data_IF_366878745833
#
_entry.id   IF_366878745833
#
_cell.length_a   1.000
_cell.length_b   1.000
_cell.length_c   1.000
_cell.angle_alpha   90.00
_cell.angle_beta   90.00
_cell.angle_gamma   90.00
#
_symmetry.space_group_name_H-M   'P 1'
#
loop_
_entity.id
_entity.type
_entity.pdbx_description
1 polymer ?
#
# COMPACT_ATOMS: atom_id res chain seq x y z
N UNK A 1 -12.89 3.86 -5.67
CA UNK A 1 -12.17 5.34 -5.03
C UNK A 1 -11.15 4.38 -4.36
N UNK A 2 -10.09 4.87 -4.20
CA UNK A 2 -8.80 4.03 -3.15
C UNK A 2 -8.42 5.66 -1.96
N UNK A 3 -8.38 4.92 -0.94
CA UNK A 3 -7.77 5.25 -0.01
C UNK A 3 -6.17 4.55 0.51
N UNK A 4 -5.35 5.59 0.20
CA UNK A 4 -3.74 5.16 0.68
C UNK A 4 -3.51 5.74 2.29
N UNK A 5 -3.06 4.80 2.99
CA UNK A 5 -2.66 5.34 4.05
C UNK A 5 -1.01 5.12 4.35
N UNK A 6 -0.71 6.23 4.78
CA UNK A 6 0.71 7.01 5.01
C UNK A 6 1.60 7.61 4.01
N UNK A 7 1.68 8.67 4.56
CA UNK A 7 2.25 9.99 3.53
C UNK A 7 3.54 9.81 3.76
N UNK A 8 4.36 8.42 3.72
CA UNK A 8 5.88 8.25 3.52
C UNK A 8 6.41 8.04 1.49
N UNK A 9 7.72 7.72 1.74
CA UNK A 9 7.96 7.59 0.35
C UNK A 9 7.25 6.76 -0.67
N UNK A 10 6.42 5.75 -0.08
CA UNK A 10 5.50 4.83 -0.87
C UNK A 10 4.03 5.04 -0.90
N UNK A 11 3.48 5.85 0.00
CA UNK A 11 2.34 5.89 -0.43
C UNK A 11 2.48 7.24 -0.82
N UNK A 12 3.00 8.09 -0.68
CA UNK A 12 3.11 9.21 -2.07
C UNK A 12 3.31 8.80 -3.55
N UNK A 13 4.43 7.70 -3.38
CA UNK A 13 4.92 7.09 -5.09
C UNK A 13 2.93 6.88 -5.58
N UNK A 14 2.22 5.62 -4.22
CA UNK A 14 1.46 5.34 -4.75
C UNK A 14 0.27 5.97 -5.38
N UNK A 15 -0.03 6.87 -4.67
CA UNK A 15 -1.08 8.22 -5.11
C UNK A 15 -0.55 8.91 -5.80
N UNK A 16 0.62 9.21 -6.12
CA UNK A 16 1.28 10.17 -7.59
C UNK A 16 0.62 8.77 -8.93
N UNK A 17 0.74 7.88 -9.10
CA UNK A 17 0.47 6.86 -9.83
C UNK A 17 -1.17 6.77 -10.16
N UNK A 18 -1.74 5.81 -8.46
CA UNK A 18 -2.92 5.58 -9.00
C UNK A 18 -3.98 7.01 -9.24
N UNK A 19 -3.57 8.47 -8.89
CA UNK A 19 -4.60 9.60 -8.96
C UNK A 19 -4.26 9.93 -10.62
N UNK A 20 -4.05 9.16 -11.24
CA UNK A 20 -3.59 9.57 -12.47
C UNK A 20 -4.92 8.80 -13.04
N UNK A 21 -5.89 8.07 -12.96
CA UNK A 21 -6.58 7.19 -13.51
C UNK A 21 -8.01 6.38 -12.14
N UNK A 22 -7.62 7.35 -10.99
CA UNK A 22 -8.77 6.66 -10.05
C UNK A 22 -8.87 8.21 -9.06
N UNK A 23 -10.17 8.07 -8.30
CA UNK A 23 -9.95 9.25 -7.22
C UNK A 23 -9.58 7.96 -6.17
N UNK A 24 -8.46 9.19 -5.54
CA UNK A 24 -7.38 8.84 -4.60
C UNK A 24 -7.61 9.81 -3.50
N UNK A 25 -7.62 9.48 -2.10
CA UNK A 25 -7.81 9.60 -0.93
C UNK A 25 -6.56 9.29 -0.23
N UNK A 26 -5.50 10.36 0.20
CA UNK A 26 -4.29 10.38 1.39
C UNK A 26 -4.90 10.68 2.77
N UNK A 27 -4.70 9.38 3.35
CA UNK A 27 -4.63 9.58 5.02
C UNK A 27 -3.30 10.18 5.50
N UNK A 28 -3.51 11.39 6.08
CA UNK A 28 -2.41 11.67 6.86
C UNK A 28 -2.87 12.44 8.29
N UNK A 29 -1.91 12.53 9.02
CA UNK A 29 -2.14 13.47 10.17
C UNK A 29 -1.01 14.70 10.25
N UNK A 30 -0.32 14.87 9.31
CA UNK A 30 0.44 15.76 8.90
C UNK A 30 -0.33 17.06 8.86
N UNK A 31 0.25 18.41 8.43
CA UNK A 31 -0.69 19.64 8.19
C UNK A 31 -0.80 19.54 6.35
N UNK A 32 -1.58 19.40 6.46
CA UNK A 32 -2.16 19.68 4.54
C UNK A 32 -3.58 20.59 4.20
N UNK A 33 -3.86 20.37 3.30
CA UNK A 33 -4.65 20.93 2.24
C UNK A 33 -5.59 19.72 2.31
N UNK A 34 -7.31 19.93 1.92
CA UNK A 34 -7.94 19.09 1.58
C UNK A 34 -7.99 18.77 0.42
N UNK A 35 -7.03 19.16 -0.95
CA UNK A 35 -6.42 18.68 -1.96
C UNK A 35 -5.00 19.12 -1.82
N UNK A 36 -4.55 18.10 -2.44
CA UNK A 36 -2.72 18.55 -2.38
C UNK A 36 -2.18 17.79 -3.88
N UNK A 37 -0.98 18.99 -4.44
CA UNK A 37 -0.67 18.25 -5.94
C UNK A 37 0.77 17.90 -5.88
N UNK A 38 1.42 16.57 -6.33
CA UNK A 38 2.78 16.43 -6.01
C UNK A 38 3.27 16.30 -7.78
N UNK A 39 4.35 16.54 -7.89
CA UNK A 39 5.44 16.98 -8.98
C UNK A 39 5.45 15.41 -9.17
N UNK A 40 5.13 14.78 -10.62
CA UNK A 40 5.29 13.48 -10.37
C UNK A 40 6.62 13.05 -11.56
N UNK A 41 7.55 12.27 -10.94
CA UNK A 41 8.24 11.91 -11.88
C UNK A 41 9.09 10.20 -11.80
N UNK A 42 9.29 9.69 -12.82
CA UNK A 42 9.13 8.29 -12.85
C UNK A 42 10.93 8.32 -13.88
N UNK A 43 11.31 7.18 -13.51
CA UNK A 43 13.24 7.04 -13.78
C UNK A 43 13.76 8.91 -14.30
N UNK A 44 13.50 9.74 -13.13
CA UNK A 44 14.43 11.09 -13.23
C UNK A 44 13.50 11.66 -14.32
N UNK A 45 12.56 11.24 -15.51
CA UNK A 45 11.82 12.43 -15.88
C UNK A 45 10.74 12.74 -15.37
N UNK A 46 10.42 13.99 -16.00
CA UNK A 46 8.71 14.59 -15.57
C UNK A 46 7.79 13.91 -16.17
N UNK A 47 6.95 13.22 -15.31
CA UNK A 47 5.73 12.52 -16.22
C UNK A 47 4.50 13.59 -16.01
N UNK A 48 3.81 13.92 -15.13
CA UNK A 48 2.58 14.33 -15.00
C UNK A 48 3.14 15.33 -13.68
N UNK A 49 1.85 16.29 -13.00
CA UNK A 49 1.17 16.40 -11.80
C UNK A 49 0.54 15.77 -11.29
N UNK A 50 0.46 15.10 -9.76
CA UNK A 50 -0.74 14.22 -9.23
C UNK A 50 -1.51 15.12 -8.17
N UNK A 51 -2.43 15.13 -8.66
CA UNK A 51 -3.20 15.41 -7.78
C UNK A 51 -4.59 15.11 -6.99
N UNK A 52 -4.58 15.01 -5.56
CA UNK A 52 -5.40 13.43 -4.57
C UNK A 52 -5.81 14.36 -3.68
N UNK A 53 -6.96 14.10 -3.08
CA UNK A 53 -7.83 14.23 -1.80
C UNK A 53 -6.53 13.91 -0.63
N UNK A 54 -6.98 15.15 0.17
CA UNK A 54 -6.18 14.61 1.54
C UNK A 54 -7.12 14.66 2.68
N UNK A 55 -6.86 13.77 3.84
CA UNK A 55 -7.85 13.87 4.89
C UNK A 55 -7.17 13.27 5.88
N UNK A 56 -7.35 13.94 7.32
CA UNK A 56 -7.28 13.42 8.46
C UNK A 56 -8.59 12.65 9.38
N UNK A 57 -9.75 12.96 8.64
CA UNK A 57 -10.49 12.23 9.42
C UNK A 57 -11.21 10.45 8.63
N UNK A 58 -10.78 9.99 9.89
CA UNK A 58 -11.00 8.55 10.14
C UNK A 58 -11.90 8.02 9.13
N UNK A 59 -12.83 8.32 9.75
CA UNK A 59 -14.71 7.61 8.78
C UNK A 59 -14.40 7.98 7.23
N UNK A 60 -14.14 8.98 7.04
CA UNK A 60 -14.29 9.69 5.30
C UNK A 60 -12.77 8.86 4.67
N UNK A 61 -11.73 8.94 5.52
CA UNK A 61 -11.13 7.89 4.72
C UNK A 61 -11.04 6.17 5.36
N UNK A 62 -11.74 5.92 5.53
CA UNK A 62 -12.24 4.28 5.56
C UNK A 62 -13.56 4.21 4.56
N UNK A 63 -14.04 5.46 4.14
CA UNK A 63 -15.31 5.08 2.98
C UNK A 63 -14.48 4.86 1.41
N UNK A 64 -14.25 4.08 1.39
CA UNK A 64 -13.21 3.79 0.43
C UNK A 64 -13.46 2.06 -0.65
N UNK A 65 -13.39 1.66 -1.16
CA UNK A 65 -13.89 -0.02 -1.47
C UNK A 65 -12.07 -0.96 -1.65
N UNK A 66 -11.05 0.46 -1.82
CA UNK A 66 -9.79 -0.08 -2.01
C UNK A 66 -9.07 0.69 -0.47
N UNK A 67 -8.18 0.07 0.84
CA UNK A 67 -7.73 0.61 1.38
C UNK A 67 -6.03 0.39 0.99
N UNK A 68 -5.23 0.94 0.79
CA UNK A 68 -3.84 0.26 0.76
C UNK A 68 -3.10 0.87 2.33
N UNK A 69 -2.41 0.28 2.99
CA UNK A 69 -1.52 0.69 4.38
C UNK A 69 -0.07 0.26 3.62
N UNK A 70 0.54 1.79 3.81
CA UNK A 70 2.14 2.01 3.36
C UNK A 70 2.27 1.77 4.81
N UNK A 71 1.79 1.97 5.75
CA UNK A 71 2.87 1.66 7.03
C UNK A 71 3.74 0.61 7.27
N UNK A 72 4.70 1.33 8.02
CA UNK A 72 5.77 0.20 8.41
C UNK A 72 5.37 -0.50 9.78
N UNK A 73 6.17 -1.89 9.29
CA UNK A 73 5.47 -2.89 10.50
C UNK A 73 4.52 -2.77 11.67
N UNK A 74 5.31 -2.12 12.58
CA UNK A 74 5.57 -1.37 14.10
C UNK A 74 3.99 -0.62 13.71
N UNK A 75 3.33 0.06 12.95
CA UNK A 75 2.14 0.57 12.78
C UNK A 75 1.06 -0.06 12.31
N UNK A 76 0.92 -1.30 11.78
CA UNK A 76 0.25 -2.17 11.08
C UNK A 76 -0.51 -2.74 12.11
N UNK A 77 -0.47 -3.24 13.29
CA UNK A 77 -1.63 -3.84 14.34
C UNK A 77 -2.41 -2.37 14.65
N UNK A 78 -1.90 -1.03 15.01
CA UNK A 78 -3.03 -0.43 15.70
C UNK A 78 -3.24 0.36 14.28
N UNK A 79 -3.00 0.82 12.91
CA UNK A 79 -3.90 0.78 11.66
C UNK A 79 -5.22 0.20 11.31
N UNK A 80 -5.04 -1.40 12.08
CA UNK A 80 -6.17 -2.53 11.94
C UNK A 80 -6.67 -1.86 13.01
N UNK A 81 -6.15 -1.67 14.24
CA UNK A 81 -7.50 -1.64 15.16
C UNK A 81 -8.28 -0.35 14.56
N UNK A 82 -7.44 0.94 14.50
CA UNK A 82 -7.89 2.19 14.17
C UNK A 82 -8.77 1.84 12.56
N UNK A 83 -8.93 1.05 12.05
CA UNK A 83 -9.57 1.17 11.14
C UNK A 83 -11.16 0.17 10.85
N UNK A 84 -11.14 -1.06 11.40
CA UNK A 84 -11.88 -1.69 12.30
C UNK A 84 -13.28 -0.98 12.27
N UNK A 85 -13.42 -0.74 13.40
CA UNK A 85 -14.96 0.02 13.51
C UNK A 85 -15.81 0.88 12.46
N UNK A 86 -14.70 1.12 11.02
CA UNK A 86 -15.71 1.90 9.93
C UNK A 86 -15.73 0.99 8.94
N UNK A 87 -14.98 -0.34 8.53
CA UNK A 87 -14.92 -0.93 7.46
C UNK A 87 -15.62 -1.84 7.86
N UNK A 88 -16.02 -3.13 6.46
CA UNK A 88 -16.80 -4.08 6.69
C UNK A 88 -16.78 -4.45 5.65
N UNK A 89 -17.68 -5.66 5.02
CA UNK A 89 -17.92 -6.96 4.15
C UNK A 89 -18.20 -5.69 2.45
N UNK A 90 -16.86 -6.01 1.91
CA UNK A 90 -17.23 -5.60 0.35
C UNK A 90 -15.72 -4.74 0.43
N UNK A 91 -15.20 -4.31 1.67
CA UNK A 91 -14.53 -3.20 1.62
C UNK A 91 -12.75 -4.38 1.28
N UNK A 92 -11.66 -3.95 0.33
CA UNK A 92 -10.16 -4.76 0.14
C UNK A 92 -9.38 -3.54 1.26
N UNK A 93 -9.01 -4.14 2.00
CA UNK A 93 -7.58 -3.85 2.55
C UNK A 93 -5.93 -4.24 1.84
N UNK A 94 -5.05 -3.86 1.76
CA UNK A 94 -4.19 -4.20 0.75
C UNK A 94 -2.69 -3.85 2.30
N UNK A 95 -1.75 -4.39 2.60
CA UNK A 95 -0.46 -4.21 2.99
C UNK A 95 0.34 -4.57 2.32
N UNK A 96 1.11 -3.17 1.99
CA UNK A 96 2.39 -3.01 1.14
C UNK A 96 3.57 -2.34 1.75
N UNK A 97 4.50 -3.42 1.87
CA UNK A 97 4.72 -5.07 1.66
C UNK A 97 3.42 -5.82 2.71
N UNK A 98 3.37 -6.61 2.78
CA UNK A 98 2.14 -7.73 3.44
C UNK A 98 2.81 -8.81 4.07
N UNK A 99 4.41 -8.78 4.41
CA UNK A 99 5.16 -9.36 5.61
C UNK A 99 4.86 -8.82 6.92
N UNK A 100 5.33 -9.16 8.30
CA UNK A 100 4.80 -9.11 9.53
C UNK A 100 4.35 -9.35 9.79
N UNK A 101 3.35 -10.83 9.92
CA UNK A 101 2.13 -10.97 10.52
C UNK A 101 0.66 -10.68 10.06
N UNK A 102 1.08 -10.26 8.99
CA UNK A 102 -0.37 -9.16 8.73
C UNK A 102 -1.49 -10.22 9.22
N UNK A 103 -1.34 -11.30 8.89
CA UNK A 103 -2.91 -12.38 9.39
C UNK A 103 -3.13 -12.51 10.42
N UNK A 104 -2.03 -12.63 11.40
CA UNK A 104 -2.24 -12.84 12.74
C UNK A 104 -3.45 -11.15 13.40
N UNK A 105 -3.11 -10.83 13.04
CA UNK A 105 -3.92 -8.95 13.75
C UNK A 105 -5.07 -8.86 12.67
N UNK A 106 -5.00 -9.32 11.86
CA UNK A 106 -6.23 -9.30 10.47
C UNK A 106 -7.79 -10.02 11.07
N UNK A 107 -7.93 -10.84 11.57
CA UNK A 107 -8.77 -12.14 12.35
C UNK A 107 -9.85 -11.04 12.17
N UNK A 108 -10.15 -10.31 12.90
CA UNK A 108 -11.34 -9.29 13.55
C UNK A 108 -11.71 -9.01 11.94
N UNK A 109 -11.11 -8.61 10.96
CA UNK A 109 -11.39 -7.51 9.58
C UNK A 109 -12.09 -8.84 8.89
N UNK A 110 -11.37 -9.85 8.50
CA UNK A 110 -11.75 -11.23 7.93
C UNK A 110 -13.35 -11.45 8.56
N UNK A 111 -13.33 -11.78 9.90
CA UNK A 111 -14.78 -12.17 10.02
C UNK A 111 -16.00 -11.02 9.77
N UNK A 112 -15.36 -9.67 9.73
CA UNK A 112 -16.35 -8.76 9.17
C UNK A 112 -16.50 -8.77 8.27
N UNK A 113 -15.65 -9.67 7.38
CA UNK A 113 -16.14 -9.68 5.56
C UNK A 113 -14.99 -8.74 4.90
N UNK A 114 -14.05 -8.16 5.72
CA UNK A 114 -13.06 -7.43 4.95
C UNK A 114 -12.22 -8.42 3.95
N UNK A 115 -11.96 -8.13 2.71
CA UNK A 115 -10.89 -8.97 2.28
C UNK A 115 -9.60 -8.13 2.61
N UNK A 116 -8.79 -9.37 3.10
CA UNK A 116 -7.16 -8.63 3.08
C UNK A 116 -6.12 -9.20 2.11
N UNK A 117 -5.17 -8.28 1.65
CA UNK A 117 -4.31 -9.19 0.69
C UNK A 117 -2.86 -7.85 1.13
N UNK A 118 -1.89 -9.06 1.30
CA UNK A 118 -0.36 -8.57 0.99
C UNK A 118 0.26 -8.70 -0.27
N UNK A 119 0.69 -7.92 -0.99
CA UNK A 119 1.82 -7.49 -1.44
C UNK A 119 3.94 -8.25 -0.83
N UNK A 120 4.18 -9.19 -1.70
CA UNK A 120 5.02 -9.80 -1.30
C UNK A 120 6.05 -8.64 -0.98
N UNK A 121 6.13 -7.54 -2.16
CA UNK A 121 7.33 -6.63 -1.96
C UNK A 121 6.70 -4.91 -2.54
N UNK A 122 6.96 -4.35 -2.19
CA UNK A 122 6.46 -2.81 -2.66
C UNK A 122 6.76 -2.82 -4.42
N UNK A 123 5.44 -2.16 -4.90
CA UNK A 123 5.54 -2.00 -6.38
C UNK A 123 6.67 -1.06 -6.92
N UNK A 124 7.39 -0.17 -6.54
CA UNK A 124 7.93 0.66 -6.53
C UNK A 124 9.38 0.92 -5.69
N UNK A 125 10.80 1.26 -6.14
CA UNK A 125 11.31 1.82 -5.49
C UNK A 125 11.48 3.22 -5.87
N UNK A 126 10.96 4.17 -4.79
CA UNK A 126 10.62 5.42 -4.93
C UNK A 126 11.82 6.37 -3.79
N UNK A 127 11.79 7.23 -4.29
CA UNK A 127 12.00 8.96 -3.21
C UNK A 127 10.95 9.56 -3.53
N UNK A 128 10.10 10.09 -2.67
CA UNK A 128 9.20 11.14 -2.44
C UNK A 128 9.38 11.53 -0.77
N UNK A 129 8.66 13.42 -1.69
CA UNK A 129 9.03 13.90 0.10
C UNK A 129 7.54 15.23 0.45
N UNK A 130 6.99 14.83 0.80
CA UNK A 130 5.80 15.31 1.42
C UNK A 130 5.90 17.02 1.59
N UNK A 131 7.35 17.24 2.07
CA UNK A 131 7.45 19.05 2.28
C UNK A 131 7.94 19.35 1.10
N UNK A 132 8.47 19.08 0.34
CA UNK A 132 9.01 19.67 -1.25
C UNK A 132 7.76 19.15 -2.45
N UNK A 133 6.90 18.51 -1.73
CA UNK A 133 5.45 18.22 -3.04
C UNK A 133 6.18 17.35 -3.71
N UNK A 134 6.92 16.11 -3.95
CA UNK A 134 7.48 15.29 -4.73
C UNK A 134 6.89 14.06 -4.36
N UNK A 135 6.75 13.10 -6.04
CA UNK A 135 6.89 11.80 -5.72
C UNK A 135 7.89 11.05 -6.82
N UNK A 136 8.89 10.76 -6.65
CA UNK A 136 9.79 10.49 -7.46
C UNK A 136 10.08 8.58 -7.39
N UNK A 137 9.52 8.03 -8.58
CA UNK A 137 9.70 6.40 -8.98
C UNK A 137 10.81 6.35 -9.69
N UNK A 138 11.79 5.42 -9.17
CA UNK A 138 13.20 5.37 -9.65
C UNK A 138 13.21 3.82 -10.37
N UNK A 139 12.20 2.69 -9.91
CA UNK A 139 12.19 1.55 -10.87
C UNK A 139 10.64 1.59 -10.49
N UNK A 140 10.32 0.49 -11.66
CA UNK A 140 8.73 -0.54 -10.70
C UNK A 140 9.39 -1.84 -11.01
N UNK A 141 9.23 -2.59 -10.11
CA UNK A 141 9.06 -4.06 -10.38
C UNK A 141 8.48 -4.87 -11.37
N UNK A 142 9.40 -5.42 -11.90
CA UNK A 142 8.78 -6.41 -13.57
C UNK A 142 7.52 -7.05 -12.87
N UNK A 143 7.36 -7.71 -11.69
CA UNK A 143 5.82 -8.20 -11.21
C UNK A 143 5.60 -8.21 -9.86
N UNK A 144 4.57 -8.29 -9.72
CA UNK A 144 3.90 -8.19 -8.12
C UNK A 144 3.97 -9.84 -7.58
N UNK A 145 2.97 -9.77 -6.51
CA UNK A 145 3.23 -11.47 -5.59
C UNK A 145 2.65 -10.89 -4.84
N UNK A 146 1.02 -11.44 -4.71
CA UNK A 146 -0.57 -11.10 -3.84
C UNK A 146 -0.83 -12.62 -3.21
N UNK A 147 -1.34 -12.44 -2.19
CA UNK A 147 -2.28 -13.65 -1.40
C UNK A 147 -3.25 -12.39 -0.76
N UNK A 148 -4.70 -13.29 -0.75
CA UNK A 148 -5.42 -12.56 -0.01
C UNK A 148 -5.80 -13.86 1.00
N UNK A 149 -6.50 -13.05 1.88
CA UNK A 149 -7.54 -13.21 3.29
C UNK A 149 -8.91 -13.25 3.24
N UNK A 150 -9.93 -13.67 2.87
CA UNK A 150 -9.97 -15.11 2.56
C UNK A 150 -9.11 -15.76 1.13
N UNK A 151 -8.67 -16.70 0.91
CA UNK A 151 -7.48 -17.18 -0.30
C UNK A 151 -8.97 -17.14 -1.73
N UNK A 152 -10.28 -17.51 -1.64
CA UNK A 152 -10.55 -17.58 -2.88
C UNK A 152 -11.05 -15.99 -3.21
N UNK A 153 -10.41 -14.90 -3.07
CA UNK A 153 -10.55 -13.57 -3.77
C UNK A 153 -9.05 -13.56 -4.89
N UNK A 154 -7.78 -14.21 -4.50
CA UNK A 154 -6.54 -14.09 -4.64
C UNK A 154 -6.37 -14.02 -6.22
N UNK A 155 -6.87 -14.31 -7.39
CA UNK A 155 -6.87 -14.22 -8.63
C UNK A 155 -7.81 -12.73 -8.93
N UNK A 156 -8.71 -12.78 -8.38
CA UNK A 156 -9.87 -11.23 -8.71
C UNK A 156 -8.98 -10.00 -8.19
N UNK A 157 -7.96 -9.98 -6.85
CA UNK A 157 -7.17 -9.01 -6.25
C UNK A 157 -6.39 -8.80 -7.50
N UNK A 158 -5.23 -10.02 -8.13
CA UNK A 158 -4.72 -9.94 -9.02
C UNK A 158 -4.51 -9.09 -10.17
N UNK A 159 -5.81 -9.88 -10.58
CA UNK A 159 -5.97 -8.72 -11.84
C UNK A 159 -6.13 -7.40 -11.64
N UNK A 160 -6.78 -7.22 -10.07
CA UNK A 160 -7.07 -5.71 -10.36
C UNK A 160 -5.83 -5.15 -9.33
N UNK A 161 -5.08 -5.47 -9.52
CA UNK A 161 -3.66 -4.75 -9.03
C UNK A 161 -2.68 -4.57 -10.01
N UNK A 162 -2.59 -5.62 -11.23
CA UNK A 162 -2.16 -5.96 -12.17
C UNK A 162 -2.70 -4.11 -13.24
N UNK A 163 -4.45 -4.29 -13.12
CA UNK A 163 -4.71 -3.14 -13.90
C UNK A 163 -4.04 -1.53 -12.59
N UNK A 164 -4.61 -1.55 -11.81
CA UNK A 164 -3.53 -0.11 -10.75
C UNK A 164 -2.54 -0.03 -11.33
N UNK A 165 -1.60 -1.19 -11.11
CA UNK A 165 -0.31 -0.52 -10.54
C UNK A 165 0.23 -0.51 -12.26
N UNK A 166 -0.28 -0.92 -13.37
CA UNK A 166 0.58 -1.68 -14.93
C UNK A 166 1.64 -2.46 -14.44
N UNK A 167 1.43 -3.54 -13.64
CA UNK A 167 2.92 -4.46 -13.80
C UNK A 167 1.79 -5.87 -13.46
N UNK A 168 2.81 -6.64 -13.82
CA UNK A 168 2.08 -7.73 -14.01
C UNK A 168 2.31 -8.62 -12.43
N UNK A 169 0.73 -9.22 -12.54
CA UNK A 169 0.61 -9.64 -10.68
C UNK A 169 0.17 -10.77 -10.78
N UNK A 170 1.02 -11.70 -10.20
CA UNK A 170 0.85 -13.00 -9.84
C UNK A 170 0.42 -13.75 -8.36
N UNK A 171 -0.86 -14.46 -8.80
CA UNK A 171 -1.73 -14.60 -7.51
C UNK A 171 -1.26 -15.96 -6.67
N UNK A 172 -0.80 -15.61 -5.80
CA UNK A 172 0.03 -16.65 -4.58
C UNK A 172 -1.06 -17.69 -3.90
N UNK A 173 -0.99 -19.23 -3.95
CA UNK A 173 -1.50 -20.12 -3.16
C UNK A 173 -2.11 -19.85 -1.42
N UNK A 174 -1.19 -18.99 -0.85
CA UNK A 174 -0.94 -19.38 0.10
C UNK A 174 -0.54 -17.96 0.71
N UNK A 175 -1.24 -16.99 1.64
CA UNK A 175 -0.83 -15.82 2.17
C UNK A 175 0.65 -16.02 3.11
N UNK A 176 1.04 -17.03 3.69
CA UNK A 176 2.37 -17.78 4.24
C UNK A 176 3.36 -17.08 3.05
N UNK A 177 3.43 -17.10 1.80
CA UNK A 177 4.17 -17.26 0.98
C UNK A 177 4.64 -15.53 0.51
N UNK A 178 3.57 -14.82 1.50
CA UNK A 178 3.50 -13.22 1.66
C UNK A 178 4.60 -12.82 2.78
N UNK A 179 3.78 -13.53 4.16
CA UNK A 179 5.09 -13.37 5.25
C UNK A 179 6.09 -13.72 5.54
N UNK A 180 6.79 -14.83 5.03
CA UNK A 180 7.33 -15.62 4.71
C UNK A 180 8.98 -15.10 4.17
N UNK A 181 8.85 -13.75 3.03
CA UNK A 181 9.65 -13.25 2.38
C UNK A 181 10.91 -13.13 3.28
N UNK A 182 12.17 -13.94 2.45
CA UNK A 182 13.57 -13.58 3.30
C UNK A 182 14.29 -12.04 3.23
N UNK A 183 14.26 -12.01 1.45
CA UNK A 183 14.54 -11.51 1.21
C UNK A 183 15.43 -10.09 1.83
N UNK A 184 14.14 -9.13 2.21
CA UNK A 184 14.52 -8.32 3.34
C UNK A 184 15.45 -8.42 4.46
N UNK A 185 14.64 -9.04 5.21
CA UNK A 185 15.79 -9.72 6.47
C UNK A 185 17.05 -9.67 6.12
N UNK A 186 17.23 -10.31 5.36
CA UNK A 186 18.59 -11.32 5.30
C UNK A 186 19.51 -10.17 4.72
N UNK A 187 18.93 -9.31 3.45
CA UNK A 187 19.92 -8.40 2.84
C UNK A 187 20.37 -7.47 3.62
N UNK A 188 19.31 -7.05 4.66
CA UNK A 188 19.89 -5.68 5.65
C UNK A 188 20.62 -6.38 6.76
N UNK A 189 19.86 -7.57 7.60
CA UNK A 189 21.00 -7.69 8.34
C UNK A 189 22.28 -8.31 8.28
N UNK A 190 22.48 -9.27 7.16
CA UNK A 190 23.91 -9.57 6.69
C UNK A 190 24.73 -8.14 6.36
N UNK A 191 24.29 -7.23 5.49
CA UNK A 191 24.42 -5.87 5.67
C UNK A 191 25.21 -4.98 6.56
N UNK A 192 24.30 -4.92 7.28
CA UNK A 192 24.73 -4.70 9.09
C UNK A 192 25.89 -5.56 9.51
N UNK A 193 25.55 -6.65 9.62
CA UNK A 193 26.77 -7.45 10.23
C UNK A 193 27.76 -7.28 10.07
N UNK A 194 27.92 -7.36 8.01
CA UNK A 194 29.19 -7.24 7.55
C UNK A 194 29.84 -5.73 7.71
N UNK A 195 29.54 -4.85 8.79
CA UNK A 195 30.05 -3.47 8.92
C UNK A 195 30.63 -3.53 10.32
N UNK A 196 30.38 -4.65 11.01
CA UNK A 196 31.20 -4.94 12.36
C UNK A 196 32.31 -6.15 12.45
#
# INVERSE_FOLDING_TARGET
NITVFGAGNLGLACCAVLSQDNDVTLYTTRPHKSRETLAYTYEEKAVASATFTVTDDMARACNAELILCTYPAFLRQQFVADVEPYVGKGTLIGFVPGYGGVEYYCQGLITRGVTVFGLQRVPYVCRSSWDERTAGILSAKETLYVATLPKGRTAEVAALLEDLFHIPTVALKEFLAVTLVPSNPLLHTSGAYGVF
#
